data_IF_175537287396
#
_entry.id   IF_175537287396
#
_cell.length_a   1.000
_cell.length_b   1.000
_cell.length_c   1.000
_cell.angle_alpha   90.00
_cell.angle_beta   90.00
_cell.angle_gamma   90.00
#
_symmetry.space_group_name_H-M   'P 1'
#
loop_
_entity.id
_entity.type
_entity.pdbx_description
1 polymer ?
#
# COMPACT_ATOMS: atom_id res chain seq x y z
N UNK A 1 -5.40 -7.57 1.95
CA UNK A 1 -5.92 -7.84 0.74
C UNK A 1 -5.38 -6.80 -0.03
N UNK A 2 -5.94 -7.10 -1.55
CA UNK A 2 -5.93 -5.63 -2.28
C UNK A 2 -6.87 -4.51 -2.48
N UNK A 3 -6.74 -4.25 -1.47
CA UNK A 3 -8.34 -3.66 -1.67
C UNK A 3 -8.41 -1.86 -2.03
N UNK A 4 -8.59 -1.30 -3.18
CA UNK A 4 -8.75 -0.48 -3.91
C UNK A 4 -8.96 0.63 -3.22
N UNK A 5 -9.73 0.57 -1.92
CA UNK A 5 -10.26 1.75 -1.19
C UNK A 5 -9.84 1.35 0.44
N UNK A 6 -9.02 2.06 0.45
CA UNK A 6 -8.23 2.96 2.26
C UNK A 6 -8.48 3.96 2.87
N UNK A 7 -8.73 3.12 4.32
CA UNK A 7 -8.94 4.83 5.17
C UNK A 7 -7.70 4.78 5.91
N UNK A 8 -7.13 6.28 6.02
CA UNK A 8 -5.87 5.82 7.05
C UNK A 8 -6.13 7.21 8.01
N UNK A 9 -5.97 7.09 9.10
CA UNK A 9 -5.65 7.97 10.16
C UNK A 9 -4.51 9.14 10.21
N UNK A 10 -4.77 10.65 9.62
CA UNK A 10 -4.03 11.38 9.30
C UNK A 10 -2.54 11.44 10.34
N UNK A 11 -2.80 10.64 11.84
CA UNK A 11 -1.16 10.29 12.37
C UNK A 11 -0.17 8.98 11.99
N UNK A 12 -1.03 8.61 10.87
CA UNK A 12 -0.35 7.21 10.10
C UNK A 12 0.44 7.91 8.98
N UNK A 13 -0.28 8.63 8.16
CA UNK A 13 0.36 9.44 7.06
C UNK A 13 1.32 9.96 7.75
N UNK A 14 1.33 10.87 8.36
CA UNK A 14 2.19 11.89 9.22
C UNK A 14 2.85 10.84 9.46
N UNK A 15 3.11 9.55 10.23
CA UNK A 15 4.76 8.64 10.62
C UNK A 15 5.27 8.15 9.45
N UNK A 16 4.57 7.97 7.99
CA UNK A 16 5.33 7.50 7.09
C UNK A 16 6.05 8.41 5.73
N UNK A 17 7.29 8.06 5.52
CA UNK A 17 7.89 8.56 4.65
C UNK A 17 6.93 8.53 3.48
N UNK A 18 6.39 9.50 3.12
CA UNK A 18 5.29 9.19 1.50
C UNK A 18 6.49 9.31 0.35
N UNK A 19 7.13 9.76 0.13
CA UNK A 19 8.57 10.31 -0.77
C UNK A 19 9.19 8.58 -1.14
N UNK A 20 9.10 8.04 0.01
CA UNK A 20 9.58 6.77 -0.12
C UNK A 20 9.12 5.79 -1.21
N UNK A 21 7.57 6.23 -1.43
CA UNK A 21 6.55 4.77 -1.96
C UNK A 21 7.15 4.96 -3.32
N UNK A 22 7.44 3.57 -3.84
CA UNK A 22 8.03 3.25 -5.07
C UNK A 22 6.97 2.75 -6.31
N UNK A 23 5.88 2.01 -5.38
CA UNK A 23 4.67 1.72 -6.55
C UNK A 23 3.67 2.69 -7.09
N UNK A 24 3.86 2.60 -8.32
CA UNK A 24 2.66 3.29 -8.75
C UNK A 24 1.46 2.60 -9.39
N UNK A 25 0.49 3.60 -9.78
CA UNK A 25 -0.91 2.94 -9.82
C UNK A 25 -1.40 2.35 -8.76
N UNK A 26 -2.47 1.48 -8.86
CA UNK A 26 -3.14 0.67 -7.86
C UNK A 26 -2.35 0.36 -6.77
N UNK A 27 -1.05 -0.28 -7.54
CA UNK A 27 -0.32 -1.21 -6.24
C UNK A 27 0.46 -0.05 -5.24
N UNK A 28 0.49 1.44 -5.22
CA UNK A 28 0.82 2.13 -4.01
C UNK A 28 -0.32 1.95 -2.50
N UNK A 29 -0.97 1.63 -3.10
CA UNK A 29 -2.06 0.86 -1.71
C UNK A 29 -1.68 0.10 -1.01
N UNK A 30 -0.90 -1.19 -1.76
CA UNK A 30 -0.37 -2.26 -1.24
C UNK A 30 0.88 -1.79 -0.28
N UNK A 31 1.73 -0.82 -0.80
CA UNK A 31 2.53 -0.86 -0.65
C UNK A 31 2.54 -0.03 0.90
N UNK A 32 1.51 1.33 1.33
CA UNK A 32 1.28 2.13 2.04
C UNK A 32 0.93 1.01 3.21
N UNK A 33 -0.27 0.17 2.87
CA UNK A 33 -1.02 -0.26 3.64
C UNK A 33 0.29 -1.40 4.71
N UNK A 34 1.31 -2.11 3.73
CA UNK A 34 2.17 -2.91 4.44
C UNK A 34 2.93 -2.63 4.73
N UNK A 35 3.79 -0.92 4.99
CA UNK A 35 4.30 -0.01 5.55
C UNK A 35 3.74 0.45 6.96
N UNK A 36 2.14 0.56 7.12
CA UNK A 36 1.50 1.04 8.31
C UNK A 36 1.73 -0.13 9.20
N UNK A 37 1.35 -1.54 8.66
CA UNK A 37 1.42 -2.71 9.41
C UNK A 37 3.04 -3.02 10.15
N UNK A 38 3.92 -3.15 9.02
CA UNK A 38 5.49 -3.18 9.58
C UNK A 38 5.43 -2.09 10.53
N UNK A 39 5.03 -0.87 10.83
CA UNK A 39 5.38 -0.04 11.77
C UNK A 39 4.13 0.24 12.88
N UNK A 40 3.78 -0.80 12.91
CA UNK A 40 3.03 -1.66 13.99
C UNK A 40 1.99 -0.38 14.55
N UNK A 41 1.12 -0.03 13.05
CA UNK A 41 -0.29 0.04 13.33
C UNK A 41 -1.45 -1.05 13.47
N UNK A 42 -2.41 -0.23 13.61
CA UNK A 42 -3.48 -1.14 13.46
C UNK A 42 -4.36 -1.02 12.30
N UNK A 43 -4.25 -2.27 12.18
CA UNK A 43 -5.17 -2.22 10.15
C UNK A 43 -6.31 -2.98 10.70
N UNK A 44 -7.64 -2.72 10.38
CA UNK A 44 -8.98 -3.77 10.51
C UNK A 44 -9.42 -3.56 9.13
N UNK A 45 -9.83 -4.94 8.88
CA UNK A 45 -10.74 -5.00 7.32
C UNK A 45 -12.41 -4.24 7.66
N UNK A 46 -12.92 -3.75 6.87
CA UNK A 46 -14.19 -3.06 7.04
C UNK A 46 -14.97 -3.84 5.63
N UNK A 47 -15.74 -4.33 6.04
CA UNK A 47 -16.74 -5.11 4.12
C UNK A 47 -17.30 -3.92 3.48
N UNK A 48 -17.23 -4.09 2.72
CA UNK A 48 -18.18 -2.75 1.09
C UNK A 48 -18.60 -3.67 -0.04
N UNK A 49 -19.86 -3.41 -0.11
CA UNK A 49 -20.05 -3.53 -1.38
C UNK A 49 -20.01 -3.01 -2.71
N UNK A 50 -19.17 -3.70 -3.09
CA UNK A 50 -18.36 -2.99 -4.64
C UNK A 50 -19.43 -2.88 -5.51
N UNK A 51 -20.09 -1.91 -5.90
CA UNK A 51 -21.01 -2.07 -7.13
C UNK A 51 -20.31 -1.86 -8.54
N UNK A 52 -20.75 -2.43 -9.45
CA UNK A 52 -19.76 -2.58 -10.36
C UNK A 52 -19.91 -0.75 -11.63
N UNK A 53 -18.89 -0.33 -11.58
CA UNK A 53 -19.69 0.64 -12.81
C UNK A 53 -20.11 -0.30 -14.27
N UNK A 54 -21.07 1.15 -14.26
CA UNK A 54 -21.64 0.87 -15.11
C UNK A 54 -20.99 1.62 -16.84
N UNK A 55 -19.90 1.92 -16.73
CA UNK A 55 -19.01 2.55 -18.32
C UNK A 55 -17.99 3.09 -17.60
N UNK A 56 -16.65 2.76 -18.70
CA UNK A 56 -15.92 2.86 -19.08
C UNK A 56 -14.66 1.79 -19.28
N UNK A 57 -13.61 1.67 -20.15
CA UNK A 57 -12.79 0.53 -20.22
C UNK A 57 -11.68 0.42 -19.05
N UNK A 58 -11.22 -0.55 -18.49
CA UNK A 58 -9.96 -0.82 -18.01
C UNK A 58 -8.94 -0.25 -18.09
N UNK A 59 -8.32 0.29 -16.22
CA UNK A 59 -7.21 1.58 -16.87
C UNK A 59 -5.99 0.41 -16.12
N UNK A 60 -6.21 -0.98 -16.06
CA UNK A 60 -5.07 -2.17 -15.72
C UNK A 60 -4.64 -2.85 -16.66
N UNK A 61 -3.11 -2.83 -17.11
CA UNK A 61 -2.34 -2.95 -17.97
C UNK A 61 -1.50 -4.41 -17.10
N UNK A 62 -1.07 -5.45 -18.24
CA UNK A 62 -0.39 -6.17 -17.62
C UNK A 62 0.70 -6.22 -17.05
N UNK A 63 1.49 -4.71 -17.94
CA UNK A 63 2.44 -4.14 -17.39
C UNK A 63 2.67 -4.00 -15.74
N UNK A 64 1.69 -3.07 -15.35
CA UNK A 64 1.55 -2.41 -14.27
C UNK A 64 1.07 -3.79 -12.96
N UNK A 65 0.42 -4.94 -13.31
CA UNK A 65 0.35 -6.62 -12.39
C UNK A 65 2.08 -6.44 -12.23
N UNK A 66 2.58 -7.01 -13.35
CA UNK A 66 3.79 -7.49 -13.33
C UNK A 66 4.76 -6.75 -12.69
N UNK A 67 4.97 -5.54 -12.48
CA UNK A 67 5.46 -4.56 -11.56
C UNK A 67 5.05 -4.28 -9.90
N UNK A 68 4.03 -4.49 -9.92
CA UNK A 68 3.13 -5.01 -8.75
C UNK A 68 3.64 -6.29 -8.31
N UNK A 69 3.89 -7.02 -8.30
CA UNK A 69 4.03 -8.28 -8.07
C UNK A 69 5.77 -9.02 -7.40
N UNK A 70 6.23 -8.12 -8.76
CA UNK A 70 7.86 -7.79 -8.32
C UNK A 70 8.08 -7.13 -7.38
N UNK A 71 7.55 -5.97 -7.32
CA UNK A 71 7.48 -4.64 -6.17
C UNK A 71 7.29 -5.64 -4.65
N UNK A 72 6.43 -6.40 -4.68
CA UNK A 72 5.59 -6.82 -3.69
C UNK A 72 6.65 -7.66 -2.54
N UNK A 73 7.45 -8.45 -3.51
CA UNK A 73 8.72 -9.48 -3.25
C UNK A 73 9.66 -8.70 -2.90
N UNK A 74 9.81 -7.99 -3.89
CA UNK A 74 11.15 -6.72 -3.41
C UNK A 74 10.62 -6.05 -1.69
N UNK A 75 9.82 -5.89 -1.62
CA UNK A 75 9.09 -4.64 -0.63
C UNK A 75 9.19 -5.73 0.98
N UNK A 76 8.62 -7.37 0.60
CA UNK A 76 8.94 -7.70 1.78
C UNK A 76 10.20 -8.33 2.14
N UNK A 77 11.27 -8.53 0.78
CA UNK A 77 12.45 -8.81 1.55
C UNK A 77 13.18 -7.37 2.02
N UNK A 78 12.70 -6.20 1.55
CA UNK A 78 13.19 -4.90 2.02
C UNK A 78 12.75 -4.54 3.27
N UNK A 79 12.21 -5.45 3.94
CA UNK A 79 11.46 -4.95 5.34
C UNK A 79 12.15 -6.29 6.21
N UNK A 80 13.00 -7.06 5.90
CA UNK A 80 13.56 -7.82 6.80
C UNK A 80 15.01 -7.19 6.51
N UNK A 81 15.34 -6.24 5.75
CA UNK A 81 17.09 -5.79 5.64
C UNK A 81 17.34 -4.40 6.03
N UNK A 82 16.44 -4.18 5.73
CA UNK A 82 16.19 -2.14 5.62
C UNK A 82 15.08 -1.78 6.77
N UNK A 83 15.10 -1.78 8.18
CA UNK A 83 14.75 -0.72 8.90
C UNK A 83 14.24 0.35 8.75
N UNK A 84 15.06 1.14 7.82
CA UNK A 84 14.88 2.50 8.12
C UNK A 84 13.59 3.06 7.72
N UNK A 85 12.84 2.63 6.55
CA UNK A 85 12.13 2.58 6.05
C UNK A 85 10.60 2.34 6.87
N UNK A 86 10.60 1.37 7.48
CA UNK A 86 9.37 0.86 8.81
C UNK A 86 10.00 1.65 9.71
N UNK A 87 10.72 2.61 10.77
CA UNK A 87 10.93 3.37 11.48
C UNK A 87 9.69 3.77 11.29
N UNK A 88 9.46 4.24 12.89
CA UNK A 88 8.30 5.21 13.13
C UNK A 88 9.44 5.73 13.65
N UNK A 89 9.01 7.20 12.69
CA UNK A 89 8.97 8.86 13.62
C UNK A 89 7.94 9.35 14.31
N UNK A 90 8.02 8.76 15.58
CA UNK A 90 7.23 9.42 16.69
C UNK A 90 7.90 10.77 16.87
N UNK A 91 7.38 11.80 16.28
CA UNK A 91 7.79 13.26 17.35
C UNK A 91 7.06 13.24 18.81
#
# INVERSE_FOLDING_TARGET
TTAGFVCYRREVLEAMDLDMVEFKGYAFQIEMKFTAYCMGFNVKEVSIIFVNRVLGTSKMSGGIFSEALFGVVKLKWSSWFNKKKFTRRVK
#
